data_IF_548572282234
#
_entry.id   IF_548572282234
#
_cell.length_a   1.000
_cell.length_b   1.000
_cell.length_c   1.000
_cell.angle_alpha   90.00
_cell.angle_beta   90.00
_cell.angle_gamma   90.00
#
_symmetry.space_group_name_H-M   'P 1'
#
loop_
_entity.id
_entity.type
_entity.pdbx_description
1 polymer ?
#
# COMPACT_ATOMS: atom_id res chain seq x y z
N UNK A 1 17.21 -8.55 1.96
CA UNK A 1 16.88 -8.48 1.24
C UNK A 1 16.20 -7.13 0.65
N UNK A 2 17.48 -5.86 1.34
CA UNK A 2 16.89 -4.59 1.23
C UNK A 2 16.29 -3.86 0.34
N UNK A 3 16.72 -3.74 -0.82
CA UNK A 3 16.08 -3.37 -2.26
C UNK A 3 14.78 -3.64 -2.67
N UNK A 4 14.15 -5.24 -2.42
CA UNK A 4 13.34 -5.76 -2.49
C UNK A 4 12.01 -5.06 -1.53
N UNK A 5 12.71 -5.07 -0.49
CA UNK A 5 11.88 -4.77 0.97
C UNK A 5 11.31 -3.02 0.85
N UNK A 6 12.14 -2.35 0.23
CA UNK A 6 11.99 -0.94 0.18
C UNK A 6 10.70 -1.24 -0.96
N UNK A 7 11.63 -1.60 -2.49
CA UNK A 7 10.42 -1.47 -3.34
C UNK A 7 8.63 -1.77 -2.78
N UNK A 8 8.96 -3.00 -2.04
CA UNK A 8 7.59 -3.17 -1.32
C UNK A 8 6.91 -2.09 -0.64
N UNK A 9 7.66 -1.72 0.39
CA UNK A 9 7.37 -0.63 1.18
C UNK A 9 6.93 0.90 0.12
N UNK A 10 7.78 0.90 -0.81
CA UNK A 10 7.07 1.93 -1.79
C UNK A 10 5.73 1.77 -2.53
N UNK A 11 5.76 0.70 -3.04
CA UNK A 11 4.67 -0.38 -3.61
C UNK A 11 3.47 0.35 -2.44
N UNK A 12 3.43 -0.36 -1.37
CA UNK A 12 2.38 -0.12 -0.57
C UNK A 12 2.62 1.42 0.10
N UNK A 13 3.59 2.68 0.08
CA UNK A 13 3.08 3.76 0.50
C UNK A 13 1.97 4.57 -1.07
N UNK A 14 2.46 4.14 -1.87
CA UNK A 14 1.59 4.77 -3.56
C UNK A 14 0.10 4.15 -3.32
N UNK A 15 0.26 2.68 -2.74
CA UNK A 15 -1.44 2.45 -2.64
C UNK A 15 -2.25 3.25 -1.50
N UNK A 16 -1.21 3.57 -0.38
CA UNK A 16 -1.91 4.07 0.79
C UNK A 16 -2.06 5.74 0.51
N UNK A 17 -0.98 6.47 -0.34
CA UNK A 17 -1.10 7.76 -0.83
C UNK A 17 -2.00 8.12 -1.64
N UNK A 18 -1.58 7.40 -2.62
CA UNK A 18 -2.63 6.97 -4.17
C UNK A 18 -3.47 6.90 -3.84
N UNK A 19 -4.71 6.32 -2.75
CA UNK A 19 -5.72 5.93 -2.74
C UNK A 19 -6.85 7.25 -3.23
N UNK A 20 -6.46 8.43 -3.66
CA UNK A 20 -7.31 9.21 -4.01
C UNK A 20 -7.70 9.36 -5.19
N UNK A 21 -6.31 9.21 -5.92
CA UNK A 21 -6.50 8.87 -7.67
C UNK A 21 -6.50 7.53 -7.75
N UNK A 22 -6.51 6.18 -6.90
CA UNK A 22 -7.27 5.32 -7.70
C UNK A 22 -8.62 5.36 -7.14
N UNK A 23 -8.97 5.74 -6.34
CA UNK A 23 -10.88 5.91 -5.96
C UNK A 23 -11.41 6.58 -6.91
N UNK A 24 -10.81 7.63 -7.49
CA UNK A 24 -11.30 8.92 -8.51
C UNK A 24 -10.99 7.73 -9.65
N UNK A 25 -10.67 7.05 -10.44
CA UNK A 25 -9.96 6.34 -11.29
C UNK A 25 -10.78 5.05 -11.39
N UNK A 26 -10.93 4.50 -10.69
CA UNK A 26 -12.41 3.58 -10.27
C UNK A 26 -13.45 3.80 -9.81
N UNK A 27 -13.81 4.68 -9.67
CA UNK A 27 -15.55 5.06 -8.76
C UNK A 27 -15.69 4.79 -7.76
N UNK A 28 -14.79 4.13 -6.89
CA UNK A 28 -15.10 3.99 -5.69
C UNK A 28 -15.63 5.10 -4.42
N UNK A 29 -16.32 5.68 -4.46
CA UNK A 29 -16.82 6.70 -3.78
C UNK A 29 -16.98 6.23 -2.35
N UNK A 30 -17.34 4.72 -2.19
CA UNK A 30 -17.95 4.00 -0.74
C UNK A 30 -16.64 4.28 0.13
N UNK A 31 -16.49 4.45 1.69
CA UNK A 31 -15.42 5.02 2.37
C UNK A 31 -15.20 2.91 2.72
N UNK A 32 -15.67 2.47 2.55
CA UNK A 32 -15.57 0.83 3.03
C UNK A 32 -14.40 0.67 1.76
N UNK A 33 -14.65 0.85 0.98
CA UNK A 33 -13.79 0.65 -0.86
C UNK A 33 -12.29 1.05 -0.30
N UNK A 34 -12.80 2.37 0.03
CA UNK A 34 -10.99 3.43 0.41
C UNK A 34 -10.52 2.62 1.44
N UNK A 35 -11.41 2.32 2.34
CA UNK A 35 -10.98 1.48 3.31
C UNK A 35 -10.02 0.47 3.48
N UNK A 36 -10.39 -0.59 2.16
CA UNK A 36 -9.92 -1.78 2.00
C UNK A 36 -8.29 -1.48 1.02
N UNK A 37 -8.64 -0.41 0.00
CA UNK A 37 -7.50 -0.14 -0.44
C UNK A 37 -6.04 0.47 0.43
N UNK A 38 -6.52 1.32 1.30
CA UNK A 38 -5.64 1.78 2.37
C UNK A 38 -5.25 0.46 3.26
N UNK A 39 -6.02 -0.45 3.50
CA UNK A 39 -5.34 -1.49 4.22
C UNK A 39 -4.61 -2.94 3.33
N UNK A 40 -5.09 -3.01 2.24
CA UNK A 40 -4.02 -3.53 1.59
C UNK A 40 -2.82 -2.85 1.06
N UNK A 41 -2.48 -1.77 1.44
CA UNK A 41 -1.41 -1.04 1.29
C UNK A 41 -0.82 -0.88 2.46
N UNK A 42 -1.38 -0.59 3.29
CA UNK A 42 -0.42 -0.59 4.59
C UNK A 42 0.05 -2.01 4.58
N UNK A 43 -0.95 -3.54 4.80
CA UNK A 43 -0.34 -4.97 4.86
C UNK A 43 1.06 -5.07 4.26
N UNK A 44 0.56 -4.38 2.56
CA UNK A 44 1.87 -4.15 1.79
C UNK A 44 3.21 -3.87 2.29
N UNK A 45 3.18 -2.47 3.12
CA UNK A 45 4.26 -1.92 3.41
C UNK A 45 4.58 -2.27 4.40
N UNK A 46 3.84 -3.29 5.85
CA UNK A 46 4.08 -3.96 7.00
C UNK A 46 5.11 -5.27 6.48
N UNK A 47 4.56 -5.93 5.26
CA UNK A 47 5.20 -6.95 4.70
C UNK A 47 6.95 -6.44 4.29
N UNK A 48 6.83 -5.47 3.41
CA UNK A 48 8.34 -4.84 3.12
C UNK A 48 9.27 -4.48 3.96
N UNK A 49 8.37 -4.11 5.51
CA UNK A 49 9.70 -3.56 6.64
C UNK A 49 9.83 -4.86 7.21
N UNK A 50 9.16 -5.72 7.37
CA UNK A 50 9.08 -7.33 7.69
C UNK A 50 10.58 -7.61 6.98
N UNK A 51 10.32 -7.29 5.42
CA UNK A 51 11.68 -8.27 4.64
C UNK A 51 12.77 -7.33 4.36
N UNK A 52 13.19 -5.65 5.42
CA UNK A 52 14.29 -5.04 5.12
C UNK A 52 14.20 -5.16 6.85
N UNK A 53 14.25 -5.52 7.97
CA UNK A 53 13.85 -5.92 9.28
C UNK A 53 14.92 -7.22 9.46
N UNK A 54 14.38 -7.99 8.95
CA UNK A 54 14.09 -9.55 9.67
C UNK A 54 15.27 -10.56 8.25
N UNK A 55 15.19 -10.03 7.16
CA UNK A 55 16.06 -10.40 6.08
C UNK A 55 17.25 -9.32 5.12
#
# INVERSE_FOLDING_TARGET
>A
MFEFGIFLMLLGAICVYGTNFISKKLSIDTVKGILVIKGSGLVLTIAGAIVIFIF
#
